data_IF_234533175909
#
_entry.id   IF_234533175909
#
_cell.length_a   1.000
_cell.length_b   1.000
_cell.length_c   1.000
_cell.angle_alpha   90.00
_cell.angle_beta   90.00
_cell.angle_gamma   90.00
#
_symmetry.space_group_name_H-M   'P 1'
#
loop_
_entity.id
_entity.type
_entity.pdbx_description
1 polymer ?
#
# COMPACT_ATOMS: atom_id res chain seq x y z
N UNK A 1 2.70 27.43 -7.67
CA UNK A 1 3.01 26.51 -6.82
C UNK A 1 2.76 25.30 -7.54
N UNK A 2 2.97 23.86 -8.21
CA UNK A 2 2.59 23.03 -8.65
C UNK A 2 2.29 22.13 -7.69
N UNK A 3 0.77 22.02 -7.40
CA UNK A 3 0.42 20.53 -6.58
C UNK A 3 0.07 19.56 -8.03
N UNK A 4 0.80 19.15 -8.52
CA UNK A 4 0.38 18.59 -9.81
C UNK A 4 -0.45 17.10 -9.26
N UNK A 5 -2.06 17.08 -8.68
CA UNK A 5 -2.85 15.95 -8.22
C UNK A 5 -2.00 14.77 -7.78
N UNK A 6 -1.62 15.10 -6.68
CA UNK A 6 -1.10 14.06 -5.54
C UNK A 6 -1.89 12.76 -5.39
N UNK A 7 -1.70 11.99 -6.47
CA UNK A 7 -2.93 11.06 -6.94
C UNK A 7 -2.49 9.71 -5.97
N UNK A 8 -3.39 8.89 -5.00
CA UNK A 8 -2.97 7.76 -4.46
C UNK A 8 -4.02 6.76 -5.19
N UNK A 9 -3.18 5.73 -5.31
CA UNK A 9 -2.93 4.71 -6.22
C UNK A 9 -2.81 3.75 -5.17
N UNK A 10 -3.98 2.41 -6.22
CA UNK A 10 -4.12 1.26 -5.38
C UNK A 10 -2.95 0.34 -5.38
N UNK A 11 -2.27 -0.46 -4.57
CA UNK A 11 -1.36 -1.11 -4.78
C UNK A 11 -0.92 -2.83 -4.27
N UNK A 12 -2.31 -2.85 -2.82
CA UNK A 12 -2.83 -3.95 -2.63
C UNK A 12 -4.04 -4.07 -2.14
N UNK A 13 -4.93 -4.91 -2.21
CA UNK A 13 -6.39 -4.77 -1.59
C UNK A 13 -6.70 -6.19 -0.82
N UNK A 14 -7.01 -6.19 0.20
CA UNK A 14 -7.42 -7.36 0.81
C UNK A 14 -8.84 -7.43 1.62
N UNK A 15 -9.48 -7.77 2.14
CA UNK A 15 -11.03 -8.07 3.24
C UNK A 15 -10.34 -8.32 4.50
N UNK A 16 -9.11 -8.80 4.97
CA UNK A 16 -8.57 -8.17 6.21
C UNK A 16 -8.11 -7.40 6.39
N UNK A 17 -8.51 -6.17 7.27
CA UNK A 17 -7.83 -5.11 7.32
C UNK A 17 -6.32 -5.31 8.48
N UNK A 18 -6.44 -6.38 9.22
CA UNK A 18 -5.19 -6.83 9.45
C UNK A 18 -4.06 -6.91 8.19
N UNK A 19 -4.08 -7.76 7.34
CA UNK A 19 -3.24 -7.89 6.04
C UNK A 19 -2.96 -5.98 5.87
N UNK A 20 -3.95 -5.65 5.05
CA UNK A 20 -3.87 -3.70 4.70
C UNK A 20 -2.74 -2.99 5.57
N UNK A 21 -3.23 -3.15 7.16
CA UNK A 21 -2.05 -2.68 8.01
C UNK A 21 -1.34 -3.22 8.16
N UNK A 22 -0.88 -4.52 8.06
CA UNK A 22 0.75 -4.98 7.81
C UNK A 22 1.38 -4.10 6.67
N UNK A 23 0.41 -4.57 5.29
CA UNK A 23 1.07 -3.52 4.49
C UNK A 23 1.66 -2.27 4.56
N UNK A 24 0.73 -1.33 5.05
CA UNK A 24 0.78 0.09 5.37
C UNK A 24 2.30 0.27 6.39
N UNK A 25 2.38 -1.09 7.15
CA UNK A 25 3.49 -0.88 7.95
C UNK A 25 4.77 -1.04 7.44
N UNK A 26 4.80 -1.84 6.61
CA UNK A 26 6.28 -2.59 5.54
C UNK A 26 6.40 -1.03 4.34
N UNK A 27 5.37 -0.79 4.08
CA UNK A 27 5.60 0.35 2.74
C UNK A 27 6.51 1.57 4.01
N UNK A 28 5.62 2.05 5.16
CA UNK A 28 6.67 3.17 6.24
C UNK A 28 7.88 2.67 6.71
N UNK A 29 8.26 1.40 6.60
CA UNK A 29 9.35 1.00 6.87
C UNK A 29 10.56 1.43 5.75
N UNK A 30 10.02 1.29 4.77
CA UNK A 30 10.92 1.52 3.71
C UNK A 30 10.96 2.92 2.82
N UNK A 31 9.95 3.46 4.04
CA UNK A 31 10.13 5.11 4.05
C UNK A 31 9.10 5.62 2.55
N UNK A 32 8.17 4.74 1.71
CA UNK A 32 6.91 4.81 1.40
C UNK A 32 6.00 5.41 1.75
N UNK A 33 5.49 6.87 1.35
CA UNK A 33 4.06 7.51 2.11
C UNK A 33 2.79 6.46 1.66
N UNK A 34 2.13 5.34 2.43
CA UNK A 34 0.58 5.30 2.20
C UNK A 34 -0.66 5.71 2.94
N UNK A 35 -1.48 5.29 2.80
CA UNK A 35 -2.32 5.04 3.25
C UNK A 35 -3.74 3.95 3.00
N UNK A 36 -4.65 3.46 4.00
CA UNK A 36 -5.69 2.75 3.94
C UNK A 36 -7.04 3.25 3.97
N UNK A 37 -7.85 2.81 3.05
CA UNK A 37 -9.30 2.80 2.88
C UNK A 37 -10.05 1.88 3.23
N UNK A 38 -10.74 2.03 3.31
CA UNK A 38 -12.48 0.34 2.89
C UNK A 38 -12.99 1.34 1.64
N UNK A 39 -13.31 0.10 0.93
CA UNK A 39 -14.14 0.21 -0.27
C UNK A 39 -14.89 -0.77 -0.51
N UNK A 40 -16.32 -1.06 -0.67
CA UNK A 40 -16.94 -2.72 -1.11
C UNK A 40 -16.68 -3.10 -0.03
N UNK A 41 -16.64 -3.00 1.33
CA UNK A 41 -16.15 -4.23 2.19
C UNK A 41 -14.99 -5.12 2.04
N UNK A 42 -13.72 -3.94 1.18
CA UNK A 42 -12.36 -4.11 1.45
C UNK A 42 -11.24 -3.50 1.77
N UNK A 43 -10.37 -3.39 2.47
CA UNK A 43 -9.27 -2.89 2.31
C UNK A 43 -8.08 -2.30 1.37
N UNK A 44 -8.32 -1.18 0.99
CA UNK A 44 -7.87 -0.63 -0.18
C UNK A 44 -6.43 -0.08 0.76
N UNK A 45 -4.75 -0.28 0.28
CA UNK A 45 -4.06 -0.08 0.26
C UNK A 45 -2.94 1.25 -1.21
N UNK A 46 -2.75 1.97 -0.42
CA UNK A 46 -2.59 3.57 -1.13
C UNK A 46 -1.86 4.21 -1.28
N UNK A 47 -0.47 4.40 -2.35
CA UNK A 47 0.60 4.60 -2.34
C UNK A 47 0.51 5.97 -3.27
N UNK A 48 1.74 6.40 -3.15
CA UNK A 48 1.60 8.17 -3.86
C UNK A 48 1.97 6.81 -5.58
N UNK A 49 2.13 7.87 -6.86
CA UNK A 49 2.00 7.47 -7.97
C UNK A 49 3.45 7.32 -8.10
N UNK A 50 4.24 8.06 -7.68
CA UNK A 50 6.16 8.14 -8.23
C UNK A 50 6.77 6.88 -7.00
N UNK A 51 6.11 5.96 -5.93
CA UNK A 51 6.29 5.09 -5.20
C UNK A 51 5.49 3.70 -5.93
N UNK A 52 4.13 4.06 -6.55
CA UNK A 52 2.88 2.72 -6.94
C UNK A 52 4.10 1.34 -7.16
N UNK A 53 4.81 1.52 -8.04
CA UNK A 53 5.24 -0.27 -8.32
C UNK A 53 6.45 -0.61 -7.61
N UNK A 54 7.15 0.29 -6.84
CA UNK A 54 8.17 0.03 -5.74
C UNK A 54 7.11 -0.22 -4.54
N UNK A 55 6.66 0.07 -4.26
CA UNK A 55 5.25 -0.48 -3.00
C UNK A 55 4.55 -1.63 -3.23
N UNK A 56 4.34 -2.02 -4.78
CA UNK A 56 3.79 -3.71 -5.05
C UNK A 56 5.06 -4.49 -4.94
N UNK A 57 6.13 -3.86 -5.54
CA UNK A 57 7.40 -5.42 -5.29
C UNK A 57 7.21 -5.14 -3.56
N UNK A 58 7.55 -4.73 -2.77
CA UNK A 58 7.53 -4.43 -0.88
C UNK A 58 6.92 -5.15 -0.82
N UNK A 59 5.90 -5.04 -0.96
CA UNK A 59 4.43 -5.78 -0.78
C UNK A 59 4.53 -7.09 -1.33
N UNK A 60 4.68 -7.51 -2.30
CA UNK A 60 4.93 -8.92 -2.92
C UNK A 60 6.08 -9.47 -1.97
N UNK A 61 7.43 -8.93 -2.03
CA UNK A 61 8.65 -9.12 -1.14
C UNK A 61 7.61 -9.95 0.26
N UNK A 62 7.15 -8.97 1.07
CA UNK A 62 6.84 -9.58 2.66
C UNK A 62 6.00 -10.42 2.15
N UNK A 63 5.10 -11.02 1.41
CA UNK A 63 4.26 -11.16 1.26
C UNK A 63 5.05 -13.22 1.06
N UNK A 64 5.65 -12.92 0.25
CA UNK A 64 6.91 -14.04 -0.31
C UNK A 64 7.67 -14.74 1.55
N UNK A 65 7.65 -13.74 2.13
CA UNK A 65 9.01 -13.87 3.25
C UNK A 65 7.63 -14.42 4.60
N UNK A 66 6.13 -13.80 4.37
CA UNK A 66 5.86 -14.05 5.56
C UNK A 66 4.69 -14.74 5.40
N UNK A 67 3.87 -15.37 3.70
CA UNK A 67 3.74 -17.10 3.49
C UNK A 67 4.47 -17.91 3.74
N UNK A 68 4.20 -18.63 4.86
CA UNK A 68 4.73 -19.79 5.08
C UNK A 68 4.06 -20.12 6.77
#
# INVERSE_FOLDING_TARGET
MTDPQASWFEVARSREQRKAREHGLVLHSVGIQSGTMQADGEWIVLARLEDAERARVEIERYERENVG
#
